data_IF_872008315619
#
_entry.id   IF_872008315619
#
_cell.length_a   1.000
_cell.length_b   1.000
_cell.length_c   1.000
_cell.angle_alpha   90.00
_cell.angle_beta   90.00
_cell.angle_gamma   90.00
#
_symmetry.space_group_name_H-M   'P 1'
#
loop_
_entity.id
_entity.type
_entity.pdbx_description
1 polymer ?
#
# COMPACT_ATOMS: atom_id res chain seq x y z
N UNK A 1 5.28 12.63 24.82
CA UNK A 1 5.46 11.41 23.79
C UNK A 1 7.00 11.67 23.15
N UNK A 2 8.20 11.90 23.76
CA UNK A 2 9.51 12.13 23.18
C UNK A 2 9.18 11.85 21.33
N UNK A 3 9.18 12.96 20.66
CA UNK A 3 9.54 12.59 19.59
C UNK A 3 11.61 12.22 18.87
N UNK A 4 11.60 11.09 19.07
CA UNK A 4 13.01 10.92 19.21
C UNK A 4 13.72 11.42 17.73
N UNK A 5 14.30 12.45 17.83
CA UNK A 5 15.32 12.84 16.94
C UNK A 5 16.48 11.87 16.65
N UNK A 6 16.38 11.31 16.23
CA UNK A 6 17.07 9.69 15.82
C UNK A 6 17.89 10.68 14.01
N UNK A 7 18.46 11.52 14.14
CA UNK A 7 19.39 11.70 13.28
C UNK A 7 20.04 10.14 12.50
N UNK A 8 19.22 10.10 11.60
CA UNK A 8 19.63 9.36 10.48
C UNK A 8 19.24 9.67 9.28
N UNK A 9 20.20 10.09 8.61
CA UNK A 9 20.46 10.92 7.08
C UNK A 9 19.00 9.68 6.23
N UNK A 10 17.85 10.92 6.05
CA UNK A 10 16.89 10.84 5.45
C UNK A 10 16.97 10.15 3.94
N UNK A 11 16.62 9.14 2.94
CA UNK A 11 16.70 8.53 2.08
C UNK A 11 17.07 9.86 0.88
N UNK A 12 16.48 10.64 1.19
CA UNK A 12 16.55 11.76 0.55
C UNK A 12 17.77 12.53 1.05
N UNK A 13 18.48 12.63 2.01
CA UNK A 13 19.76 13.39 2.43
C UNK A 13 20.94 12.71 1.84
N UNK A 14 20.96 11.20 1.30
CA UNK A 14 21.53 10.60 0.69
C UNK A 14 22.18 10.31 -0.40
N UNK A 15 20.64 10.88 -1.08
CA UNK A 15 21.00 11.92 -2.72
C UNK A 15 21.70 12.81 -3.10
N UNK A 16 22.53 12.58 -4.11
CA UNK A 16 23.19 13.70 -4.42
C UNK A 16 21.94 15.00 -5.02
N UNK A 17 22.75 15.74 -4.87
CA UNK A 17 21.98 16.72 -5.26
C UNK A 17 20.77 17.15 -6.26
N UNK A 18 21.36 16.68 -7.32
CA UNK A 18 20.23 16.33 -8.24
C UNK A 18 18.97 15.74 -8.34
N UNK A 19 19.60 14.58 -7.72
CA UNK A 19 18.41 13.92 -7.39
C UNK A 19 17.50 14.11 -6.52
N UNK A 20 18.03 15.07 -5.22
CA UNK A 20 17.21 15.83 -4.07
C UNK A 20 16.34 16.22 -4.55
N UNK A 21 17.17 17.55 -6.10
CA UNK A 21 16.07 18.61 -6.84
C UNK A 21 14.86 17.89 -7.74
N UNK A 22 15.37 17.25 -8.31
CA UNK A 22 14.30 16.27 -8.97
C UNK A 22 12.99 15.78 -8.17
N UNK A 23 13.45 14.97 -6.76
CA UNK A 23 12.53 15.07 -5.68
C UNK A 23 11.59 16.27 -5.48
N UNK A 24 12.19 17.00 -5.04
CA UNK A 24 11.44 18.40 -5.05
C UNK A 24 10.80 19.28 -6.25
N UNK A 25 11.21 18.98 -7.33
CA UNK A 25 10.51 19.75 -8.30
C UNK A 25 8.96 18.63 -9.17
N UNK A 26 9.22 16.81 -8.59
CA UNK A 26 8.48 16.21 -9.09
C UNK A 26 7.17 15.93 -7.53
N UNK A 27 7.65 16.36 -6.43
CA UNK A 27 6.81 16.74 -5.51
C UNK A 27 5.62 18.28 -6.11
N UNK A 28 6.08 18.93 -6.65
CA UNK A 28 5.61 20.30 -6.41
C UNK A 28 4.56 19.69 -8.08
N UNK A 29 5.06 18.73 -8.76
CA UNK A 29 3.80 18.64 -9.70
C UNK A 29 3.49 19.50 -11.06
N UNK A 30 3.96 20.54 -10.52
CA UNK A 30 3.80 22.24 -12.03
C UNK A 30 5.11 21.79 -13.19
N UNK A 31 5.66 20.55 -13.27
CA UNK A 31 6.37 20.67 -14.28
C UNK A 31 6.17 19.29 -14.70
N UNK A 32 6.26 18.60 -16.17
CA UNK A 32 6.05 17.15 -16.85
C UNK A 32 7.71 17.13 -16.39
N UNK A 33 7.91 15.98 -16.66
CA UNK A 33 9.65 15.25 -17.07
C UNK A 33 10.38 15.22 -17.84
N UNK A 34 10.01 16.00 -19.31
CA UNK A 34 10.99 17.03 -19.79
C UNK A 34 11.64 18.10 -19.45
N UNK A 35 10.88 19.08 -18.70
CA UNK A 35 11.24 20.31 -17.96
C UNK A 35 11.87 20.01 -16.82
N UNK A 36 11.79 19.20 -15.87
CA UNK A 36 12.35 18.75 -14.67
C UNK A 36 13.29 17.98 -14.99
N UNK A 37 13.94 17.34 -16.12
CA UNK A 37 14.90 16.36 -16.37
C UNK A 37 16.04 17.62 -17.33
N UNK A 38 15.60 18.49 -17.96
CA UNK A 38 16.24 20.14 -18.41
C UNK A 38 16.79 20.61 -17.32
N UNK A 39 15.66 20.84 -16.44
CA UNK A 39 16.23 21.65 -15.04
C UNK A 39 17.03 21.07 -14.40
N UNK A 40 17.10 19.58 -14.09
CA UNK A 40 18.38 19.00 -13.64
C UNK A 40 19.65 18.65 -14.17
N UNK A 41 19.41 19.28 -15.38
CA UNK A 41 20.83 18.92 -16.69
C UNK A 41 20.78 17.35 -16.70
N UNK A 42 19.46 16.58 -16.73
CA UNK A 42 19.39 15.52 -17.11
C UNK A 42 18.28 15.45 -18.08
N UNK A 43 18.70 13.50 -18.76
CA UNK A 43 17.89 13.38 -19.91
C UNK A 43 16.85 12.82 -19.24
N UNK A 44 15.77 12.80 -19.73
CA UNK A 44 14.35 11.87 -19.20
C UNK A 44 14.33 10.61 -19.08
N UNK A 45 15.08 9.81 -19.72
CA UNK A 45 15.67 8.42 -19.67
C UNK A 45 16.25 8.28 -18.49
N UNK A 46 17.31 8.98 -17.92
CA UNK A 46 17.97 9.00 -16.45
C UNK A 46 16.52 9.34 -15.41
N UNK A 47 16.18 10.32 -15.76
CA UNK A 47 14.82 10.74 -14.48
C UNK A 47 13.67 9.45 -14.50
N UNK A 48 13.42 9.03 -15.28
CA UNK A 48 12.74 7.54 -15.54
C UNK A 48 13.55 6.45 -14.57
N UNK A 49 14.32 6.26 -14.96
CA UNK A 49 15.09 5.11 -14.22
C UNK A 49 14.95 5.37 -12.85
N UNK A 50 15.58 6.88 -12.75
CA UNK A 50 15.53 7.07 -11.11
C UNK A 50 14.15 6.57 -10.46
N UNK A 51 12.73 7.27 -11.00
CA UNK A 51 11.84 6.79 -10.93
C UNK A 51 11.43 5.11 -10.37
N UNK A 52 12.38 4.41 -11.19
CA UNK A 52 12.17 3.37 -10.87
C UNK A 52 13.03 2.78 -9.33
N UNK A 53 13.91 3.96 -9.29
CA UNK A 53 14.70 3.09 -8.09
C UNK A 53 14.45 3.15 -6.96
N UNK A 54 14.88 2.25 -5.87
CA UNK A 54 14.17 1.81 -4.62
C UNK A 54 14.34 3.21 -3.83
N UNK A 55 16.03 3.58 -4.04
CA UNK A 55 16.55 4.75 -2.71
C UNK A 55 15.28 6.25 -3.33
N UNK A 56 15.47 6.34 -4.58
CA UNK A 56 14.87 7.22 -4.80
C UNK A 56 13.32 7.45 -4.20
N UNK A 57 12.73 6.37 -4.67
CA UNK A 57 11.10 6.34 -4.13
C UNK A 57 11.04 6.58 -2.53
N UNK A 58 12.05 5.76 -2.15
CA UNK A 58 12.00 5.90 -0.42
C UNK A 58 12.08 7.54 -0.29
N UNK A 59 13.09 8.06 -0.49
CA UNK A 59 13.50 9.17 -0.71
C UNK A 59 12.24 10.34 -0.84
N UNK A 60 11.69 10.20 -2.08
CA UNK A 60 10.42 10.81 -2.44
C UNK A 60 9.26 10.37 -0.94
N UNK A 61 9.02 9.83 -0.65
CA UNK A 61 8.15 9.35 0.54
C UNK A 61 8.26 10.05 1.63
N UNK A 62 9.95 10.04 1.78
CA UNK A 62 9.94 10.32 3.02
C UNK A 62 9.80 12.52 2.97
N UNK A 63 10.38 12.70 1.55
CA UNK A 63 10.02 14.06 1.23
C UNK A 63 8.87 14.44 1.49
N UNK A 64 8.10 13.80 1.08
CA UNK A 64 6.28 13.85 1.22
C UNK A 64 5.82 14.03 2.95
N UNK A 65 6.17 12.83 3.25
CA UNK A 65 6.25 13.24 4.50
C UNK A 65 6.40 14.08 5.39
N UNK A 66 7.99 14.75 5.26
CA UNK A 66 8.28 16.06 5.68
C UNK A 66 7.50 17.25 5.53
N UNK A 67 6.94 16.82 4.02
CA UNK A 67 6.30 18.75 3.79
C UNK A 67 4.69 18.35 4.11
N UNK A 68 4.41 17.62 4.35
CA UNK A 68 2.84 17.32 5.32
C UNK A 68 3.00 17.64 6.40
N UNK A 69 4.20 17.16 7.21
CA UNK A 69 4.62 17.30 8.57
C UNK A 69 4.80 18.95 8.90
N UNK A 70 5.49 19.46 7.97
CA UNK A 70 5.91 20.85 8.08
C UNK A 70 4.29 21.86 7.48
N UNK A 71 3.42 21.36 7.01
CA UNK A 71 1.80 22.08 6.64
C UNK A 71 1.21 21.95 7.67
N UNK A 72 1.28 20.95 8.45
CA UNK A 72 0.40 20.20 9.61
C UNK A 72 -0.07 21.57 10.42
N UNK A 73 0.96 22.31 11.34
CA UNK A 73 0.57 23.43 12.11
C UNK A 73 -0.52 24.56 11.09
N UNK A 74 -0.32 24.80 10.12
CA UNK A 74 -1.37 25.52 9.18
C UNK A 74 -2.37 24.91 8.72
N UNK A 75 -2.31 23.77 8.47
CA UNK A 75 -3.87 22.91 8.14
C UNK A 75 -4.80 22.97 9.46
N UNK A 76 -3.79 23.10 10.83
CA UNK A 76 -4.92 22.73 12.06
C UNK A 76 -4.85 23.93 12.29
N UNK A 77 -4.59 25.42 11.69
CA UNK A 77 -5.07 26.73 12.49
C UNK A 77 -6.32 26.92 11.48
N UNK A 78 -6.31 26.04 10.25
CA UNK A 78 -7.74 26.30 9.34
C UNK A 78 -8.49 25.76 10.01
N UNK A 79 -8.54 24.82 10.34
CA UNK A 79 -9.30 23.88 11.19
C UNK A 79 -10.00 24.09 12.02
N UNK A 80 -9.30 25.02 13.23
CA UNK A 80 -9.43 25.56 14.12
C UNK A 80 -10.17 26.88 13.76
N UNK A 81 -10.26 27.52 12.72
CA UNK A 81 -10.93 28.98 11.91
C UNK A 81 -11.93 27.97 11.39
N UNK A 82 -12.36 27.20 11.08
CA UNK A 82 -13.77 26.69 10.64
C UNK A 82 -14.60 26.36 11.72
N UNK A 83 -14.36 26.00 12.85
CA UNK A 83 -14.98 25.18 13.90
C UNK A 83 -15.39 26.82 15.03
N UNK A 84 -14.37 27.69 14.82
CA UNK A 84 -15.08 28.85 15.33
C UNK A 84 -15.99 29.77 14.18
N UNK A 85 -15.43 29.66 13.55
CA UNK A 85 -15.77 30.88 12.18
C UNK A 85 -16.35 30.37 10.97
N UNK A 86 -16.87 29.38 10.63
CA UNK A 86 -17.41 28.18 9.75
C UNK A 86 -18.68 28.98 9.68
N UNK A 87 -18.96 29.72 8.35
CA UNK A 87 -20.64 30.08 8.10
C UNK A 87 -21.89 28.91 7.78
N UNK A 88 -21.08 27.60 7.70
CA UNK A 88 -22.13 26.40 7.60
C UNK A 88 -21.82 25.88 8.89
N UNK A 89 -22.63 25.01 9.47
CA UNK A 89 -22.77 24.10 10.67
C UNK A 89 -22.42 22.67 10.30
N UNK A 90 -22.52 22.60 9.34
CA UNK A 90 -22.31 20.93 8.89
C UNK A 90 -20.97 21.06 8.60
N UNK A 91 -19.91 22.43 7.98
CA UNK A 91 -18.59 22.47 8.21
C UNK A 91 -18.30 22.43 9.95
N UNK A 92 -18.90 23.14 10.27
CA UNK A 92 -18.21 23.34 11.49
C UNK A 92 -18.19 22.03 12.66
N UNK A 93 -19.41 21.13 12.08
CA UNK A 93 -19.72 19.62 13.14
C UNK A 93 -18.47 18.91 12.27
N UNK A 94 -18.54 18.64 10.88
CA UNK A 94 -17.51 18.02 10.24
C UNK A 94 -16.01 18.35 10.98
N UNK A 95 -15.58 19.86 11.27
CA UNK A 95 -14.40 19.78 11.66
C UNK A 95 -14.07 19.40 13.27
N UNK A 96 -15.63 19.48 13.78
CA UNK A 96 -15.39 19.41 15.50
C UNK A 96 -15.25 17.72 15.04
N UNK A 97 -15.77 16.86 14.68
CA UNK A 97 -16.08 15.35 14.29
C UNK A 97 -14.89 14.89 14.35
N UNK A 98 -13.74 15.83 13.02
CA UNK A 98 -12.61 15.91 13.03
C UNK A 98 -11.47 15.58 14.22
N UNK A 99 -11.52 16.52 14.44
CA UNK A 99 -10.41 17.26 16.29
C UNK A 99 -10.90 15.65 17.38
N UNK A 100 -12.01 15.81 17.20
CA UNK A 100 -12.50 14.84 18.50
C UNK A 100 -12.09 12.92 17.40
N UNK A 101 -11.97 12.91 17.00
CA UNK A 101 -11.32 11.43 16.28
C UNK A 101 -9.79 11.46 16.40
N UNK A 102 -9.09 12.45 16.27
CA UNK A 102 -7.88 12.76 16.02
C UNK A 102 -7.23 12.61 17.53
N UNK A 103 -8.20 13.03 18.03
CA UNK A 103 -8.25 12.89 20.30
C UNK A 103 -8.41 11.83 20.57
N UNK A 104 -8.50 10.91 19.63
CA UNK A 104 -8.79 9.02 20.39
C UNK A 104 -10.35 9.97 20.71
N UNK A 105 -11.01 10.68 20.90
CA UNK A 105 -12.43 11.46 21.70
C UNK A 105 -13.59 10.39 21.01
N UNK A 106 -13.72 10.46 19.66
CA UNK A 106 -14.75 10.12 18.86
C UNK A 106 -14.45 8.43 18.68
N UNK A 107 -15.30 7.45 19.20
CA UNK A 107 -15.06 6.31 18.81
C UNK A 107 -15.72 6.08 17.71
N UNK A 108 -14.75 5.93 16.39
CA UNK A 108 -15.78 5.49 14.96
C UNK A 108 -15.24 4.01 14.89
N UNK A 109 -16.11 3.52 15.73
CA UNK A 109 -16.53 2.11 15.54
C UNK A 109 -15.43 1.10 16.40
N UNK A 110 -14.77 0.94 17.65
CA UNK A 110 -13.65 0.34 18.02
C UNK A 110 -14.33 0.30 19.46
N UNK A 111 -15.52 -0.39 19.85
CA UNK A 111 -15.32 -1.32 20.98
C UNK A 111 -14.43 -2.35 20.93
N UNK A 112 -13.63 -2.50 22.14
CA UNK A 112 -12.34 -4.22 22.18
C UNK A 112 -13.30 -5.09 21.55
N UNK A 113 -14.78 -5.43 22.03
CA UNK A 113 -15.55 -6.15 21.59
C UNK A 113 -15.81 -6.62 19.77
N UNK A 114 -16.25 -5.17 19.37
CA UNK A 114 -16.33 -5.50 17.60
C UNK A 114 -15.03 -5.84 16.76
N UNK A 115 -13.77 -5.22 17.21
CA UNK A 115 -12.47 -5.43 16.87
C UNK A 115 -12.16 -7.28 17.03
N UNK A 116 -12.60 -7.55 18.47
CA UNK A 116 -12.52 -9.07 18.52
C UNK A 116 -13.77 -9.60 17.71
N UNK A 117 -14.50 -9.82 17.66
CA UNK A 117 -15.83 -10.04 16.37
C UNK A 117 -15.35 -10.38 15.04
N UNK A 118 -14.60 -8.85 15.00
CA UNK A 118 -13.93 -8.69 13.55
C UNK A 118 -12.82 -10.01 13.03
N UNK A 119 -12.54 -9.66 14.40
CA UNK A 119 -10.96 -10.63 13.77
C UNK A 119 -11.44 -12.10 13.80
N UNK A 120 -12.12 -12.42 14.93
CA UNK A 120 -13.13 -14.01 14.75
C UNK A 120 -13.61 -14.34 13.54
N UNK A 121 -14.49 -13.30 12.98
CA UNK A 121 -15.14 -13.77 11.62
C UNK A 121 -14.17 -14.14 10.47
N UNK A 122 -12.70 -12.93 10.15
CA UNK A 122 -11.76 -13.01 9.83
C UNK A 122 -10.79 -14.42 9.88
N UNK A 123 -10.86 -14.78 11.08
CA UNK A 123 -10.39 -16.35 11.10
C UNK A 123 -10.94 -17.33 10.82
N UNK A 124 -12.39 -17.09 10.92
CA UNK A 124 -13.16 -18.62 10.49
C UNK A 124 -13.02 -18.72 8.92
N UNK A 125 -13.70 -17.17 8.24
CA UNK A 125 -13.34 -16.94 6.83
C UNK A 125 -12.04 -18.02 6.58
N UNK A 126 -10.69 -17.68 7.40
CA UNK A 126 -9.20 -17.87 6.79
C UNK A 126 -9.71 -19.85 6.97
N UNK A 127 -10.06 -20.00 7.95
CA UNK A 127 -10.39 -21.50 8.00
C UNK A 127 -11.45 -22.28 6.92
N UNK A 128 -12.24 -22.04 6.57
CA UNK A 128 -13.37 -22.32 5.72
C UNK A 128 -12.40 -22.18 4.40
N UNK A 129 -12.01 -20.95 4.22
CA UNK A 129 -10.77 -21.09 2.79
C UNK A 129 -9.67 -22.46 2.65
N UNK A 130 -9.06 -22.34 3.54
CA UNK A 130 -7.87 -23.22 3.90
C UNK A 130 -8.71 -24.75 3.76
N UNK A 131 -9.75 -25.20 4.38
CA UNK A 131 -10.56 -26.36 4.52
C UNK A 131 -11.30 -26.76 2.63
N UNK A 132 -11.61 -25.81 2.12
CA UNK A 132 -12.50 -25.70 0.55
C UNK A 132 -10.89 -25.99 0.29
N UNK A 133 -9.43 -25.48 0.26
CA UNK A 133 -8.46 -25.44 -0.86
C UNK A 133 -7.90 -26.69 -0.84
N UNK A 134 -7.52 -27.63 1.03
CA UNK A 134 -7.29 -28.98 1.36
C UNK A 134 -8.36 -29.63 0.51
N UNK A 135 -9.65 -29.72 0.46
CA UNK A 135 -10.58 -30.46 -0.43
C UNK A 135 -10.91 -30.63 -1.97
N UNK A 136 -9.84 -30.02 -2.45
CA UNK A 136 -9.71 -29.32 -3.54
C UNK A 136 -8.77 -29.63 -4.15
N UNK A 137 -7.26 -30.04 -3.55
CA UNK A 137 -6.61 -30.78 -3.63
C UNK A 137 -6.07 -32.31 -3.06
N UNK A 138 -6.74 -32.84 -2.41
CA UNK A 138 -6.93 -33.91 -2.26
C UNK A 138 -7.72 -34.98 -3.34
N UNK A 139 -8.90 -34.15 -3.93
CA UNK A 139 -10.02 -34.10 -4.80
C UNK A 139 -9.29 -34.62 -6.17
N UNK A 140 -8.36 -33.57 -6.29
CA UNK A 140 -7.72 -33.42 -7.51
C UNK A 140 -6.17 -34.45 -7.78
N UNK A 141 -5.14 -35.20 -6.42
CA UNK A 141 -4.47 -36.22 -6.40
C UNK A 141 -5.04 -37.27 -7.11
N UNK A 142 -6.61 -37.65 -6.00
CA UNK A 142 -7.25 -39.34 -6.35
C UNK A 142 -7.84 -39.10 -8.36
N UNK A 143 -7.56 -37.96 -8.57
CA UNK A 143 -8.39 -38.00 -10.01
C UNK A 143 -7.65 -38.16 -11.12
N UNK A 144 -5.97 -37.54 -10.53
CA UNK A 144 -4.53 -38.03 -11.53
C UNK A 144 -4.37 -39.02 -11.43
N UNK A 145 -4.40 -39.94 -9.94
CA UNK A 145 -3.80 -41.41 -10.02
C UNK A 145 -5.11 -42.33 -10.48
N UNK A 146 -6.06 -41.64 -10.58
CA UNK A 146 -7.28 -42.81 -11.47
C UNK A 146 -7.10 -42.65 -13.17
N UNK A 147 -6.47 -41.12 -13.84
CA UNK A 147 -6.16 -41.06 -14.98
C UNK A 147 -4.93 -41.77 -15.03
N UNK A 148 -4.08 -41.77 -14.50
CA UNK A 148 -2.94 -42.62 -14.86
C UNK A 148 -3.26 -44.02 -14.68
N UNK A 149 -4.25 -44.41 -13.97
CA UNK A 149 -4.63 -45.89 -14.26
C UNK A 149 -5.17 -46.63 -15.14
N UNK A 150 -6.01 -45.46 -15.69
CA UNK A 150 -6.74 -45.85 -17.06
C UNK A 150 -5.51 -45.72 -18.39
N UNK A 151 -4.71 -44.79 -18.49
CA UNK A 151 -3.27 -44.51 -19.40
C UNK A 151 -3.26 -45.96 -19.48
N UNK A 152 -2.12 -46.30 -18.51
CA UNK A 152 -1.57 -47.45 -18.44
C UNK A 152 -2.76 -48.67 -18.60
N UNK A 153 -3.41 -48.80 -18.43
CA UNK A 153 -4.54 -50.06 -18.64
C UNK A 153 -4.50 -49.81 -20.30
N UNK A 154 -5.02 -49.01 -21.18
CA UNK A 154 -5.07 -48.67 -22.86
C UNK A 154 -3.76 -49.02 -23.24
N UNK A 155 -2.41 -48.47 -23.17
CA UNK A 155 -1.23 -48.64 -23.24
C UNK A 155 -0.86 -50.33 -23.34
N UNK A 156 -1.42 -51.08 -22.00
CA UNK A 156 -1.63 -52.37 -21.86
C UNK A 156 -2.27 -52.84 -22.84
N UNK A 157 -3.58 -52.41 -23.28
CA UNK A 157 -4.84 -53.31 -24.58
C UNK A 157 -4.05 -52.95 -26.03
N UNK A 158 -3.05 -51.63 -26.22
CA UNK A 158 -2.46 -51.52 -27.31
C UNK A 158 -1.71 -52.31 -27.81
N UNK A 159 -1.05 -52.54 -26.89
CA UNK A 159 0.39 -53.81 -26.75
C UNK A 159 -0.29 -54.57 -26.99
N UNK A 160 -1.43 -55.35 -26.64
CA UNK A 160 -1.91 -56.77 -26.75
C UNK A 160 -2.54 -57.40 -28.13
N UNK A 161 -2.97 -56.05 -28.90
CA UNK A 161 -3.75 -55.73 -30.35
C UNK A 161 -2.72 -55.99 -31.36
N UNK A 162 -1.51 -54.99 -31.05
CA UNK A 162 -0.52 -54.89 -32.11
C UNK A 162 0.34 -56.02 -32.42
N UNK A 163 0.17 -56.99 -31.88
CA UNK A 163 0.81 -58.72 -31.93
C UNK A 163 0.21 -59.90 -32.75
N UNK A 164 -0.60 -59.25 -33.26
CA UNK A 164 -1.63 -60.16 -34.30
C UNK A 164 -1.29 -59.65 -35.63
#
# INVERSE_FOLDING_TARGET
>A
MTIKKNKEYSAFSKLDKKHQEAVKLLFEGDLKDEEIAKKINRSTVTLWKWKKDPLFKEAQHEYSISQLNNALPDAIKELLKLIRNGKSEMVKLQAIQTVLKQAGLFADNGTPELDAARIRKANADARVAEARAKAMEDNGQDMEQLLDKMLDTLIKEDKKSGNN
#
